data_IF_869216306541
#
_entry.id   IF_869216306541
#
_cell.length_a   1.000
_cell.length_b   1.000
_cell.length_c   1.000
_cell.angle_alpha   90.00
_cell.angle_beta   90.00
_cell.angle_gamma   90.00
#
_symmetry.space_group_name_H-M   'P 1'
#
loop_
_entity.id
_entity.type
_entity.pdbx_description
1 polymer ?
#
# COMPACT_ATOMS: atom_id res chain seq x y z
N UNK A 1 -25.15 15.30 -9.22
CA UNK A 1 -24.32 15.79 -8.54
C UNK A 1 -22.62 15.52 -9.46
N UNK A 2 -21.59 15.74 -9.47
CA UNK A 2 -20.70 16.17 -9.58
C UNK A 2 -19.20 15.68 -9.07
N UNK A 3 -18.36 15.19 -8.90
CA UNK A 3 -17.50 15.13 -8.41
C UNK A 3 -16.43 15.77 -8.80
N UNK A 4 -15.51 16.59 -8.36
CA UNK A 4 -14.70 17.46 -8.95
C UNK A 4 -13.44 16.56 -9.11
N UNK A 5 -12.52 16.70 -9.71
CA UNK A 5 -11.16 15.88 -10.18
C UNK A 5 -10.62 16.00 -8.34
N UNK A 6 -10.70 16.44 -8.19
CA UNK A 6 -9.56 16.91 -6.76
C UNK A 6 -10.19 15.94 -5.74
N UNK A 7 -11.65 15.74 -5.59
CA UNK A 7 -12.25 14.91 -4.54
C UNK A 7 -12.32 13.61 -5.65
N UNK A 8 -12.37 13.09 -6.62
CA UNK A 8 -11.92 11.82 -6.98
C UNK A 8 -10.64 11.02 -6.78
N UNK A 9 -9.53 12.42 -6.60
CA UNK A 9 -8.37 11.85 -6.63
C UNK A 9 -8.10 11.63 -5.35
N UNK A 10 -8.95 12.41 -4.13
CA UNK A 10 -8.79 12.02 -2.94
C UNK A 10 -9.26 10.54 -2.49
N UNK A 11 -10.69 10.53 -3.37
CA UNK A 11 -10.96 9.48 -2.64
C UNK A 11 -10.25 7.94 -3.12
N UNK A 12 -9.93 8.52 -4.60
CA UNK A 12 -8.72 7.48 -4.65
C UNK A 12 -7.43 6.78 -3.86
N UNK A 13 -7.11 7.83 -3.54
CA UNK A 13 -5.88 7.66 -2.25
C UNK A 13 -6.62 7.39 -1.32
N UNK A 14 -7.55 7.44 -1.10
CA UNK A 14 -7.66 6.68 0.32
C UNK A 14 -8.10 5.45 0.54
N UNK A 15 -8.70 5.37 -0.91
CA UNK A 15 -9.20 4.12 -1.18
C UNK A 15 -8.12 2.73 -0.90
N UNK A 16 -6.97 3.38 -1.69
CA UNK A 16 -5.91 2.69 -1.68
C UNK A 16 -5.01 2.49 -0.64
N UNK A 17 -4.85 3.44 0.38
CA UNK A 17 -4.52 3.55 1.78
C UNK A 17 -5.09 2.98 2.17
N UNK A 18 -6.69 2.83 2.59
CA UNK A 18 -7.27 2.02 3.11
C UNK A 18 -7.19 0.40 2.86
N UNK A 19 -6.73 0.21 1.47
CA UNK A 19 -6.54 -1.09 1.20
C UNK A 19 -5.26 -2.03 1.50
N UNK A 20 -3.93 -1.11 1.90
CA UNK A 20 -3.16 -1.51 2.60
C UNK A 20 -3.18 -1.85 4.14
N UNK A 21 -4.33 -1.49 4.87
CA UNK A 21 -3.88 -1.68 6.19
C UNK A 21 -5.30 -3.66 6.16
N UNK A 22 -6.51 -3.17 5.05
CA UNK A 22 -7.57 -4.22 4.95
C UNK A 22 -6.45 -5.39 4.61
N UNK A 23 -5.53 -5.31 3.96
CA UNK A 23 -5.05 -6.70 3.48
C UNK A 23 -3.91 -7.15 4.52
N UNK A 24 -3.34 -6.13 4.90
CA UNK A 24 -2.40 -6.84 6.21
C UNK A 24 -2.80 -7.29 7.35
N UNK A 25 -4.49 -6.83 7.90
CA UNK A 25 -5.34 -7.56 8.43
C UNK A 25 -5.61 -8.94 8.13
N UNK A 26 -6.26 -9.03 7.01
CA UNK A 26 -6.54 -10.30 6.17
C UNK A 26 -5.34 -11.33 6.42
N UNK A 27 -4.48 -10.82 6.18
CA UNK A 27 -2.88 -11.69 6.30
C UNK A 27 -3.20 -12.18 7.54
N UNK A 28 -2.75 -11.48 8.91
CA UNK A 28 -3.35 -12.08 9.80
C UNK A 28 -3.60 -13.65 10.17
N UNK A 29 -4.88 -13.74 9.71
CA UNK A 29 -5.70 -14.28 9.51
C UNK A 29 -5.68 -15.91 8.20
N UNK A 30 -4.92 -15.44 7.34
CA UNK A 30 -4.18 -16.30 6.53
C UNK A 30 -4.08 -17.84 7.03
N UNK A 31 -5.30 -18.82 6.14
CA UNK A 31 -4.79 -20.00 6.11
C UNK A 31 -3.62 -20.84 5.57
N UNK A 32 -2.97 -20.29 4.93
CA UNK A 32 -1.53 -20.80 4.24
C UNK A 32 -0.63 -19.62 4.21
N UNK A 33 0.90 -19.89 4.34
CA UNK A 33 1.87 -19.43 3.94
C UNK A 33 1.42 -18.90 2.66
N UNK A 34 0.96 -19.51 1.72
CA UNK A 34 0.70 -19.23 0.45
C UNK A 34 -0.39 -17.82 0.76
N UNK A 35 -1.64 -18.48 1.23
CA UNK A 35 -2.22 -17.19 1.05
C UNK A 35 -1.64 -16.11 1.77
N UNK A 36 -1.17 -16.07 2.89
CA UNK A 36 -0.22 -14.72 3.62
C UNK A 36 0.17 -14.13 3.00
N UNK A 37 1.18 -14.65 2.06
CA UNK A 37 1.89 -13.97 1.22
C UNK A 37 1.32 -13.30 -0.21
N UNK A 38 -0.13 -13.75 -0.32
CA UNK A 38 -0.69 -13.11 -1.46
C UNK A 38 -1.31 -12.23 -0.90
N UNK A 39 -1.79 -12.13 0.06
CA UNK A 39 -2.65 -10.79 0.68
C UNK A 39 -1.31 -9.75 0.94
N UNK A 40 -0.47 -10.22 1.18
CA UNK A 40 0.93 -9.26 1.61
C UNK A 40 1.22 -8.79 0.56
N UNK A 41 1.31 -9.15 -1.30
CA UNK A 41 1.53 -8.55 -2.23
C UNK A 41 0.38 -7.97 -2.50
N UNK A 42 -0.58 -8.10 -2.39
CA UNK A 42 -2.10 -7.31 -2.59
C UNK A 42 -1.68 -5.54 -1.86
N UNK A 43 -1.28 -5.94 -0.48
CA UNK A 43 -1.11 -4.83 0.16
C UNK A 43 -0.24 -4.21 -0.29
N UNK A 44 1.24 -4.84 -1.06
CA UNK A 44 2.50 -3.96 -1.62
C UNK A 44 2.03 -2.90 -3.10
N UNK A 45 1.20 -4.16 -3.72
CA UNK A 45 0.62 -3.29 -4.77
C UNK A 45 -0.26 -1.71 -4.44
N UNK A 46 -1.08 -2.27 -3.40
CA UNK A 46 -1.87 -0.75 -2.98
C UNK A 46 -0.80 0.47 -2.54
N UNK A 47 -0.02 0.12 -1.78
CA UNK A 47 1.06 0.46 -1.50
C UNK A 47 1.48 1.47 -2.54
N UNK A 48 1.82 0.68 -3.48
CA UNK A 48 2.40 1.66 -5.02
C UNK A 48 1.46 2.46 -5.54
N UNK A 49 0.19 2.03 -5.64
CA UNK A 49 -0.75 2.85 -6.06
C UNK A 49 -0.79 3.84 -5.44
N UNK A 50 -0.87 3.93 -3.73
CA UNK A 50 -0.85 4.96 -3.04
C UNK A 50 0.21 6.56 -3.13
N UNK A 51 1.30 5.66 -3.10
CA UNK A 51 2.30 6.37 -3.74
C UNK A 51 2.26 7.20 -5.25
N UNK A 52 1.48 6.86 -6.06
CA UNK A 52 1.50 7.64 -7.47
C UNK A 52 0.41 8.03 -6.93
N UNK A 53 -0.93 7.92 -6.33
CA UNK A 53 -1.61 9.13 -5.97
C UNK A 53 -1.41 10.14 -5.28
N UNK A 54 -0.95 10.13 -4.50
CA UNK A 54 0.16 11.05 -3.83
C UNK A 54 0.77 12.44 -4.48
N UNK A 55 1.71 11.47 -5.57
CA UNK A 55 2.40 12.27 -6.59
C UNK A 55 1.34 12.92 -7.35
N UNK A 56 -0.12 12.20 -7.75
CA UNK A 56 -0.18 13.10 -8.56
C UNK A 56 -1.54 14.38 -7.88
N UNK A 57 -1.51 14.28 -6.43
CA UNK A 57 -2.15 14.77 -5.87
C UNK A 57 -1.36 16.66 -5.58
N UNK A 58 -0.05 16.10 -5.12
CA UNK A 58 1.02 17.08 -5.23
C UNK A 58 0.94 17.93 -6.16
N UNK A 59 0.96 17.30 -7.73
CA UNK A 59 1.50 18.02 -8.83
C UNK A 59 0.06 18.84 -9.12
N UNK A 60 -1.03 17.99 -8.45
CA UNK A 60 -2.47 18.98 -8.55
C UNK A 60 -2.81 19.94 -8.24
N UNK A 61 -1.38 20.02 -7.05
CA UNK A 61 -1.54 21.71 -5.91
C UNK A 61 -2.49 21.33 -4.87
N UNK A 62 -2.93 19.96 -4.51
CA UNK A 62 -3.72 19.49 -3.54
C UNK A 62 -3.40 19.35 -2.19
N UNK A 63 -2.25 18.69 -2.53
CA UNK A 63 -1.52 18.64 -0.94
C UNK A 63 -0.26 19.26 -1.14
N UNK A 64 0.33 19.75 -0.50
CA UNK A 64 1.76 20.41 -0.64
C UNK A 64 2.91 19.94 -0.46
N UNK A 65 3.73 20.17 -0.69
CA UNK A 65 5.36 19.26 -1.04
C UNK A 65 5.95 18.72 0.27
N UNK A 66 5.46 19.40 1.43
CA UNK A 66 6.00 19.33 2.83
C UNK A 66 5.23 17.87 3.24
N UNK A 67 3.88 17.88 3.22
CA UNK A 67 2.84 16.51 3.42
C UNK A 67 3.12 15.69 2.45
N UNK A 68 3.43 15.77 1.09
CA UNK A 68 3.87 14.65 0.11
C UNK A 68 4.81 13.82 0.52
N UNK A 69 5.88 14.41 0.77
CA UNK A 69 7.44 13.98 1.39
C UNK A 69 7.14 13.05 2.77
N UNK A 70 6.03 13.92 3.44
CA UNK A 70 6.08 13.06 4.87
C UNK A 70 4.92 11.85 4.85
N UNK A 71 3.96 11.82 3.98
CA UNK A 71 3.07 10.57 3.60
C UNK A 71 3.61 9.82 2.82
N UNK A 72 4.67 9.83 1.56
CA UNK A 72 5.47 9.37 0.97
C UNK A 72 6.27 8.50 1.38
N UNK A 73 7.29 9.13 2.59
CA UNK A 73 7.84 8.46 2.97
C UNK A 73 7.36 7.27 4.47
N UNK A 74 5.92 7.86 4.40
CA UNK A 74 4.98 6.40 5.57
C UNK A 74 5.26 5.56 4.62
N UNK A 75 4.92 5.30 3.38
CA UNK A 75 4.24 4.86 2.55
C UNK A 75 5.32 3.75 2.18
N UNK A 76 6.34 4.51 2.09
CA UNK A 76 8.27 3.63 1.41
C UNK A 76 8.27 2.90 2.70
N UNK A 77 7.90 3.20 3.84
CA UNK A 77 8.33 2.11 5.15
C UNK A 77 7.34 0.95 4.88
N UNK A 78 5.98 1.53 5.03
CA UNK A 78 5.10 0.12 4.54
C UNK A 78 5.72 -0.79 3.76
N UNK A 79 6.00 -0.29 2.32
CA UNK A 79 6.36 -1.41 2.07
C UNK A 79 7.36 -2.01 1.76
N UNK A 80 8.40 -1.67 2.05
CA UNK A 80 9.86 -1.81 2.58
C UNK A 80 9.34 -3.26 3.92
N UNK A 81 8.90 -2.98 4.64
CA UNK A 81 8.24 -3.92 5.62
C UNK A 81 7.68 -5.13 5.05
N UNK A 82 6.44 -4.41 4.10
CA UNK A 82 5.73 -5.74 3.56
C UNK A 82 7.08 -7.30 2.72
N UNK A 83 7.78 -6.09 1.76
CA UNK A 83 8.82 -6.81 0.83
C UNK A 83 9.57 -7.63 1.83
N UNK A 84 10.22 -7.27 3.30
CA UNK A 84 11.02 -8.07 3.85
C UNK A 84 9.73 -9.17 4.28
N UNK A 85 8.86 -9.00 4.63
CA UNK A 85 7.94 -10.32 5.49
C UNK A 85 7.24 -10.82 4.04
N UNK A 86 7.31 -10.52 2.86
CA UNK A 86 7.24 -11.69 2.11
C UNK A 86 8.15 -12.57 1.86
N UNK A 87 9.33 -11.71 1.71
CA UNK A 87 10.68 -11.96 1.28
C UNK A 87 10.80 -13.54 2.19
N UNK A 88 10.47 -13.49 3.66
CA UNK A 88 11.34 -14.37 4.72
C UNK A 88 10.16 -15.51 4.79
N UNK A 89 8.79 -15.10 4.65
CA UNK A 89 8.31 -16.40 3.75
C UNK A 89 8.05 -16.81 3.17
N UNK A 90 8.65 -16.21 1.87
CA UNK A 90 8.87 -17.29 0.81
C UNK A 90 9.66 -18.13 0.72
N UNK A 91 11.44 -17.48 1.28
CA UNK A 91 12.08 -18.06 1.71
C UNK A 91 11.95 -19.44 2.22
N UNK A 92 10.95 -19.44 3.50
CA UNK A 92 10.42 -20.57 4.36
C UNK A 92 10.05 -21.29 3.56
N UNK A 93 9.10 -21.20 2.62
CA UNK A 93 8.37 -22.19 1.71
C UNK A 93 9.25 -22.65 0.59
N UNK A 94 10.02 -22.05 -0.25
CA UNK A 94 10.75 -22.95 -0.89
C UNK A 94 12.36 -23.82 -0.34
N UNK A 95 12.45 -23.16 1.15
CA UNK A 95 13.85 -23.54 1.60
C UNK A 95 14.07 -24.51 2.36
N UNK A 96 13.47 -24.52 2.94
CA UNK A 96 13.46 -24.82 3.59
C UNK A 96 13.75 -26.12 4.03
N UNK A 97 14.28 -25.94 4.09
CA UNK A 97 14.12 -27.61 4.61
C UNK A 97 15.60 -27.80 5.63
#
# INVERSE_FOLDING_TARGET
>A
MFKNKGTTRIYKATYSASSISANIAEAKYAESNADFVHKLEIAQKEANETENWLCVLCKSGIIDEVTFKALRNKCGKIRRMLIASITTVKSKMNGQK
#
